data_IF_442699651268
#
_entry.id   IF_442699651268
#
_cell.length_a   1.000
_cell.length_b   1.000
_cell.length_c   1.000
_cell.angle_alpha   90.00
_cell.angle_beta   90.00
_cell.angle_gamma   90.00
#
_symmetry.space_group_name_H-M   'P 1'
#
loop_
_entity.id
_entity.type
_entity.pdbx_description
1 polymer ?
#
# COMPACT_ATOMS: atom_id res chain seq x y z
N UNK A 1 -23.74 -5.93 -14.16
CA UNK A 1 -22.60 -4.62 -13.36
C UNK A 1 -20.97 -5.42 -12.83
N UNK A 2 -20.91 -7.25 -12.24
CA UNK A 2 -20.03 -7.99 -12.26
C UNK A 2 -19.28 -7.66 -13.11
N UNK A 3 -19.61 -8.20 -14.25
CA UNK A 3 -18.36 -8.37 -15.62
C UNK A 3 -17.80 -7.70 -15.96
N UNK A 4 -18.52 -6.15 -16.22
CA UNK A 4 -17.64 -5.03 -16.09
C UNK A 4 -16.80 -4.65 -15.16
N UNK A 5 -16.64 -5.00 -13.92
CA UNK A 5 -15.87 -4.45 -12.64
C UNK A 5 -14.60 -5.79 -12.78
N UNK A 6 -15.13 -6.66 -13.43
CA UNK A 6 -14.00 -7.90 -14.01
C UNK A 6 -13.04 -7.43 -14.93
N UNK A 7 -13.59 -6.84 -15.80
CA UNK A 7 -12.83 -6.38 -17.16
C UNK A 7 -11.89 -5.43 -16.43
N UNK A 8 -12.36 -4.43 -15.94
CA UNK A 8 -11.39 -2.81 -15.52
C UNK A 8 -10.65 -3.58 -14.68
N UNK A 9 -10.45 -4.32 -14.08
CA UNK A 9 -9.45 -4.97 -12.57
C UNK A 9 -8.44 -5.23 -14.07
N UNK A 10 -8.88 -6.51 -14.84
CA UNK A 10 -8.03 -7.45 -15.32
C UNK A 10 -7.32 -6.09 -16.32
N UNK A 11 -8.10 -5.00 -16.84
CA UNK A 11 -7.61 -3.98 -17.59
C UNK A 11 -6.00 -3.21 -16.96
N UNK A 12 -6.76 -2.92 -15.41
CA UNK A 12 -5.86 -2.19 -14.94
C UNK A 12 -4.87 -3.20 -14.72
N UNK A 13 -4.44 -4.26 -14.22
CA UNK A 13 -3.57 -5.16 -13.85
C UNK A 13 -2.87 -5.25 -15.11
N UNK A 14 -3.23 -5.94 -16.42
CA UNK A 14 -2.42 -5.92 -17.46
C UNK A 14 -1.94 -4.61 -17.84
N UNK A 15 -2.27 -3.39 -17.63
CA UNK A 15 -2.01 -2.17 -17.48
C UNK A 15 -0.65 -1.95 -16.85
N UNK A 16 -0.64 -2.23 -15.67
CA UNK A 16 0.15 -2.20 -14.35
C UNK A 16 1.23 -3.24 -14.94
N UNK A 17 1.56 -4.41 -15.39
CA UNK A 17 2.37 -5.35 -15.22
C UNK A 17 3.11 -4.88 -17.09
N UNK A 18 2.59 -4.04 -17.61
CA UNK A 18 3.03 -3.47 -19.20
C UNK A 18 3.69 -2.52 -18.72
N UNK A 19 3.58 -1.40 -17.79
CA UNK A 19 4.12 -0.72 -17.03
C UNK A 19 5.31 -0.78 -16.62
N UNK A 20 5.51 -1.86 -15.73
CA UNK A 20 6.68 -2.54 -14.99
C UNK A 20 7.73 -2.94 -16.28
N UNK A 21 7.16 -3.73 -17.11
CA UNK A 21 7.75 -3.92 -18.26
C UNK A 21 8.44 -3.53 -18.67
N UNK A 22 8.07 -2.40 -19.04
CA UNK A 22 8.24 -0.53 -19.87
C UNK A 22 9.34 -0.04 -19.47
N UNK A 23 9.71 0.10 -17.94
CA UNK A 23 10.52 0.61 -17.06
C UNK A 23 11.46 -0.58 -16.99
N UNK A 24 11.97 -1.34 -17.03
CA UNK A 24 12.72 -2.51 -16.72
C UNK A 24 13.65 -2.33 -18.37
N UNK A 25 12.34 -2.54 -19.47
CA UNK A 25 13.16 -2.36 -20.85
C UNK A 25 13.58 -0.95 -20.39
N UNK A 26 13.72 0.12 -20.34
CA UNK A 26 13.86 1.69 -20.62
C UNK A 26 15.69 1.48 -19.76
N UNK A 27 15.51 0.65 -18.19
CA UNK A 27 16.75 0.57 -17.47
C UNK A 27 17.72 0.27 -18.30
N UNK A 28 17.38 -1.27 -18.65
CA UNK A 28 18.40 -2.39 -19.49
C UNK A 28 18.84 -1.65 -20.59
N UNK A 29 17.72 -1.11 -21.33
CA UNK A 29 18.59 0.03 -22.57
C UNK A 29 19.44 0.88 -22.35
N UNK A 30 19.25 2.03 -21.09
CA UNK A 30 20.65 2.80 -20.50
C UNK A 30 20.94 1.76 -20.15
N UNK A 31 21.48 0.83 -18.96
CA UNK A 31 22.68 -0.10 -19.35
C UNK A 31 23.52 -0.47 -19.97
N UNK A 32 22.58 -1.14 -21.25
CA UNK A 32 23.47 -1.65 -22.11
C UNK A 32 24.10 -0.55 -23.39
N UNK A 33 23.27 0.83 -23.03
CA UNK A 33 24.15 1.91 -23.74
C UNK A 33 25.44 2.54 -22.65
N UNK A 34 25.28 2.62 -21.97
CA UNK A 34 26.14 2.76 -21.08
C UNK A 34 27.48 2.09 -20.81
N UNK A 35 27.30 0.72 -21.09
CA UNK A 35 28.67 -0.53 -20.69
C UNK A 35 29.04 -0.89 -22.08
N UNK A 36 28.84 -0.34 -23.06
CA UNK A 36 29.62 -0.74 -24.21
C UNK A 36 29.81 -2.16 -24.67
N UNK A 37 28.75 -2.97 -24.65
CA UNK A 37 28.18 -3.81 -25.79
C UNK A 37 29.27 -5.21 -26.09
N UNK A 38 29.33 -6.01 -25.17
CA UNK A 38 29.01 -7.35 -25.20
C UNK A 38 29.80 -8.30 -23.45
N UNK A 39 28.07 -8.39 -22.60
CA UNK A 39 27.98 -8.86 -21.57
C UNK A 39 27.71 -10.48 -21.93
N UNK A 40 28.75 -11.17 -21.65
CA UNK A 40 28.50 -13.09 -21.81
C UNK A 40 27.29 -13.30 -20.97
N UNK A 41 26.02 -13.65 -21.81
CA UNK A 41 24.88 -13.78 -20.92
C UNK A 41 25.13 -15.06 -20.01
N UNK A 42 24.63 -15.23 -18.89
CA UNK A 42 24.99 -16.27 -17.95
C UNK A 42 23.57 -17.24 -18.63
N UNK A 43 24.21 -18.85 -18.22
CA UNK A 43 22.88 -19.47 -18.73
C UNK A 43 21.93 -19.25 -17.49
N UNK A 44 21.76 -18.86 -16.52
CA UNK A 44 20.83 -18.46 -15.87
C UNK A 44 19.75 -17.40 -16.39
N UNK A 45 20.02 -16.50 -17.14
CA UNK A 45 19.45 -15.39 -17.75
C UNK A 45 18.69 -16.08 -19.09
N UNK A 46 19.14 -16.71 -19.63
CA UNK A 46 18.49 -17.89 -20.75
C UNK A 46 17.46 -19.07 -20.08
N UNK A 47 17.60 -19.40 -18.43
CA UNK A 47 16.51 -19.74 -18.12
C UNK A 47 15.46 -18.89 -17.91
N UNK A 48 15.67 -17.82 -17.21
CA UNK A 48 14.45 -16.72 -16.30
C UNK A 48 14.05 -16.27 -18.12
N UNK A 49 15.20 -15.86 -19.45
CA UNK A 49 14.07 -15.71 -20.27
C UNK A 49 12.86 -16.45 -21.08
N UNK A 50 13.33 -17.85 -21.26
CA UNK A 50 12.23 -18.78 -20.99
C UNK A 50 10.92 -19.03 -20.24
N UNK A 51 11.30 -18.75 -18.85
CA UNK A 51 9.92 -18.24 -17.56
C UNK A 51 9.55 -17.08 -18.25
N UNK A 52 10.02 -15.93 -18.97
CA UNK A 52 9.49 -14.89 -18.80
C UNK A 52 8.36 -15.14 -20.54
N UNK A 53 8.77 -15.77 -21.07
CA UNK A 53 8.26 -16.25 -22.77
C UNK A 53 6.99 -16.99 -21.71
N UNK A 54 7.04 -18.21 -21.51
CA UNK A 54 5.77 -19.08 -20.97
C UNK A 54 5.03 -18.01 -20.05
N UNK A 55 5.62 -17.97 -19.65
CA UNK A 55 4.38 -16.02 -18.53
C UNK A 55 3.60 -15.64 -19.61
N UNK A 56 4.05 -15.01 -20.60
CA UNK A 56 3.67 -14.49 -21.37
C UNK A 56 2.81 -15.02 -22.44
N UNK A 57 3.02 -16.20 -22.71
CA UNK A 57 1.81 -17.33 -23.32
C UNK A 57 0.68 -17.47 -22.88
N UNK A 58 1.22 -17.55 -21.22
CA UNK A 58 0.08 -17.85 -20.90
C UNK A 58 -0.75 -16.97 -20.24
N UNK A 59 -0.29 -15.93 -20.31
CA UNK A 59 -1.50 -14.73 -20.33
C UNK A 59 -1.92 -14.48 -21.30
N UNK A 60 -1.40 -14.48 -22.58
CA UNK A 60 -2.27 -14.26 -23.64
C UNK A 60 -3.26 -15.40 -23.83
N UNK A 61 -2.83 -16.67 -23.50
CA UNK A 61 -4.13 -17.77 -23.18
C UNK A 61 -5.26 -17.50 -22.72
N UNK A 62 -5.01 -17.31 -21.72
CA UNK A 62 -5.84 -16.46 -20.35
C UNK A 62 -6.71 -15.34 -20.30
N UNK A 63 -6.09 -14.28 -21.32
CA UNK A 63 -6.92 -13.84 -21.70
C UNK A 63 -7.46 -13.80 -22.40
N UNK A 64 -6.84 -14.43 -23.64
CA UNK A 64 -8.00 -15.11 -24.97
C UNK A 64 -9.59 -15.49 -24.82
N UNK A 65 -9.14 -16.47 -23.38
CA UNK A 65 -10.10 -17.57 -23.02
C UNK A 65 -11.04 -16.63 -22.31
N UNK A 66 -10.92 -15.76 -21.46
CA UNK A 66 -11.93 -14.42 -21.51
C UNK A 66 -12.45 -14.03 -22.05
N UNK A 67 -11.86 -13.36 -23.16
CA UNK A 67 -12.26 -12.62 -24.52
C UNK A 67 -13.51 -13.43 -25.31
N UNK A 68 -12.97 -14.80 -25.22
CA UNK A 68 -14.06 -15.35 -26.22
C UNK A 68 -15.49 -15.76 -25.40
N UNK A 69 -15.14 -15.91 -23.79
CA UNK A 69 -16.31 -16.37 -23.28
C UNK A 69 -17.60 -14.72 -22.88
N UNK A 70 -16.42 -13.82 -23.05
CA UNK A 70 -17.59 -12.48 -22.97
C UNK A 70 -18.04 -12.32 -24.71
N UNK A 71 -17.50 -12.51 -25.75
CA UNK A 71 -18.18 -12.82 -26.69
C UNK A 71 -19.63 -13.65 -26.74
N UNK A 72 -19.17 -15.01 -26.08
CA UNK A 72 -20.46 -15.61 -26.25
C UNK A 72 -20.91 -15.24 -25.46
N UNK A 73 -21.10 -14.44 -24.20
CA UNK A 73 -22.28 -14.17 -23.36
C UNK A 73 -22.91 -13.15 -23.91
N UNK A 74 -22.24 -12.05 -24.93
CA UNK A 74 -22.70 -11.09 -25.69
C UNK A 74 -23.60 -11.66 -26.63
N UNK A 75 -23.30 -13.03 -27.39
CA UNK A 75 -23.91 -13.49 -28.38
C UNK A 75 -25.26 -14.18 -28.22
N UNK A 76 -25.23 -14.40 -27.05
CA UNK A 76 -26.60 -15.42 -26.49
C UNK A 76 -27.62 -14.05 -26.01
N UNK A 77 -26.92 -13.03 -25.61
CA UNK A 77 -27.59 -12.12 -24.58
C UNK A 77 -28.98 -11.25 -26.32
N UNK A 78 -28.29 -11.97 -27.57
CA UNK A 78 -28.83 -10.73 -28.55
C UNK A 78 -30.05 -11.54 -29.13
N UNK A 79 -30.51 -13.14 -29.10
CA UNK A 79 -31.01 -14.48 -29.74
C UNK A 79 -32.88 -13.87 -28.86
N UNK A 80 -32.91 -13.54 -28.17
CA UNK A 80 -34.28 -12.68 -27.84
C UNK A 80 -35.23 -11.69 -28.38
N UNK A 81 -34.49 -11.35 -29.62
CA UNK A 81 -35.84 -10.23 -30.51
C UNK A 81 -35.92 -11.04 -31.95
N UNK A 82 -37.19 -11.20 -32.16
CA UNK A 82 -37.37 -12.18 -33.85
C UNK A 82 -37.49 -10.16 -34.52
N UNK A 83 -37.37 -11.01 -35.58
CA UNK A 83 -38.01 -9.76 -37.14
C UNK A 83 -37.09 -8.93 -37.23
N UNK A 84 -37.07 -8.48 -38.72
CA UNK A 84 -36.31 -9.60 -39.41
C UNK A 84 -35.80 -9.01 -40.75
N UNK A 85 -34.94 -9.98 -41.88
CA UNK A 85 -34.42 -9.95 -43.25
C UNK A 85 -32.78 -9.14 -42.93
N UNK A 86 -31.39 -8.80 -43.52
CA UNK A 86 -31.75 -9.75 -45.03
C UNK A 86 -30.64 -10.52 -45.13
N UNK A 87 -29.65 -11.40 -45.95
CA UNK A 87 -29.01 -12.16 -46.40
C UNK A 87 -27.72 -11.33 -46.84
N UNK A 88 -26.70 -11.67 -46.01
CA UNK A 88 -25.41 -11.70 -47.28
C UNK A 88 -24.76 -13.55 -46.92
N UNK A 89 -24.28 -13.70 -47.88
CA UNK A 89 -23.64 -15.40 -47.55
C UNK A 89 -22.22 -14.49 -48.24
N UNK A 90 -21.06 -15.24 -47.97
CA UNK A 90 -20.80 -16.36 -47.63
C UNK A 90 -19.62 -16.63 -46.00
N UNK A 91 -18.61 -17.58 -45.98
CA UNK A 91 -17.99 -18.73 -47.05
C UNK A 91 -17.68 -19.92 -46.11
N UNK A 92 -16.46 -21.21 -46.17
CA UNK A 92 -16.53 -22.16 -45.66
C UNK A 92 -15.18 -21.83 -44.89
N UNK A 93 -14.50 -23.26 -44.04
CA UNK A 93 -14.87 -24.36 -43.84
C UNK A 93 -14.28 -25.21 -42.88
N UNK A 94 -14.39 -26.32 -42.89
CA UNK A 94 -14.46 -27.26 -41.77
C UNK A 94 -13.96 -27.47 -40.80
N UNK A 95 -14.15 -27.93 -39.60
CA UNK A 95 -13.77 -28.83 -38.75
C UNK A 95 -14.71 -29.83 -38.12
N UNK A 96 -14.37 -31.31 -37.56
CA UNK A 96 -15.46 -32.41 -37.27
C UNK A 96 -16.36 -32.30 -36.08
N UNK A 97 -17.02 -32.35 -36.27
CA UNK A 97 -17.76 -33.43 -34.70
C UNK A 97 -17.37 -34.19 -34.02
N UNK A 98 -16.83 -34.47 -33.04
CA UNK A 98 -17.16 -35.49 -32.02
C UNK A 98 -17.12 -35.47 -30.30
N UNK A 99 -17.33 -36.15 -29.87
CA UNK A 99 -17.77 -35.62 -28.78
C UNK A 99 -18.38 -34.68 -27.69
N UNK A 100 -19.34 -34.18 -27.90
CA UNK A 100 -20.04 -33.29 -26.59
C UNK A 100 -20.87 -34.63 -25.72
N UNK A 101 -20.17 -34.72 -24.45
CA UNK A 101 -20.95 -35.68 -23.47
C UNK A 101 -21.26 -35.06 -22.20
N UNK A 102 -22.36 -34.73 -21.84
CA UNK A 102 -22.35 -34.35 -20.49
C UNK A 102 -21.70 -32.95 -19.53
N UNK A 103 -22.42 -31.51 -19.55
CA UNK A 103 -22.29 -30.60 -18.57
C UNK A 103 -23.22 -30.09 -17.58
N UNK A 104 -24.56 -31.23 -17.16
CA UNK A 104 -25.43 -30.86 -16.81
C UNK A 104 -25.53 -31.49 -15.29
N UNK A 105 -24.28 -31.77 -14.90
CA UNK A 105 -24.56 -33.03 -13.75
C UNK A 105 -23.57 -32.11 -12.47
N UNK A 106 -23.68 -30.57 -13.03
CA UNK A 106 -23.51 -29.44 -11.68
C UNK A 106 -24.52 -28.43 -11.35
N UNK A 107 -25.83 -28.58 -12.00
CA UNK A 107 -26.92 -27.51 -11.64
C UNK A 107 -27.77 -27.72 -10.36
N UNK A 108 -27.67 -28.94 -9.87
CA UNK A 108 -28.47 -29.69 -8.87
C UNK A 108 -28.45 -29.33 -7.40
N UNK A 109 -27.15 -28.74 -6.57
CA UNK A 109 -27.02 -28.49 -5.57
C UNK A 109 -26.83 -26.55 -5.36
N UNK A 110 -27.83 -26.11 -5.98
CA UNK A 110 -27.11 -24.84 -5.17
C UNK A 110 -28.51 -23.96 -4.88
N UNK A 111 -28.91 -24.48 -3.24
CA UNK A 111 -30.11 -23.49 -3.05
C UNK A 111 -29.67 -22.33 -1.99
N UNK A 112 -29.73 -21.44 -2.45
CA UNK A 112 -29.84 -19.77 -1.51
C UNK A 112 -29.28 -20.09 -0.63
N UNK A 113 -28.06 -19.34 -0.23
CA UNK A 113 -27.85 -18.19 0.75
C UNK A 113 -27.61 -17.18 0.16
N UNK A 114 -28.34 -16.30 0.05
CA UNK A 114 -27.42 -15.59 -0.97
C UNK A 114 -27.47 -13.70 -0.02
N UNK A 115 -26.59 -13.93 1.15
CA UNK A 115 -25.59 -12.74 1.10
C UNK A 115 -24.71 -11.40 0.71
N UNK A 116 -25.41 -11.09 0.45
CA UNK A 116 -24.41 -9.93 -0.68
C UNK A 116 -23.01 -9.71 0.09
N UNK A 117 -22.06 -10.13 -0.27
CA UNK A 117 -20.73 -9.71 -0.02
C UNK A 117 -20.21 -8.85 -1.21
N UNK A 118 -20.81 -7.77 -0.89
CA UNK A 118 -19.65 -6.52 -1.50
C UNK A 118 -18.73 -6.37 -0.67
N UNK A 119 -17.51 -7.23 -1.24
CA UNK A 119 -16.31 -6.88 -0.79
C UNK A 119 -15.63 -5.17 -1.35
N UNK A 120 -16.20 -4.11 -0.21
CA UNK A 120 -15.58 -3.11 0.52
C UNK A 120 -14.49 -3.58 1.08
N UNK A 121 -13.10 -3.18 0.60
CA UNK A 121 -12.12 -3.11 1.87
C UNK A 121 -12.57 -2.29 2.90
N UNK A 122 -13.24 -2.41 3.47
CA UNK A 122 -13.59 -1.71 4.87
C UNK A 122 -12.36 -1.46 5.89
N UNK A 123 -11.85 -0.32 5.53
CA UNK A 123 -10.61 -0.05 6.58
C UNK A 123 -11.39 0.16 7.82
N UNK A 124 -11.33 -0.77 8.72
CA UNK A 124 -11.99 -1.04 10.00
C UNK A 124 -11.64 0.16 11.22
N UNK A 125 -13.24 0.89 11.38
CA UNK A 125 -13.00 1.96 11.92
C UNK A 125 -12.27 2.53 12.76
N UNK A 126 -11.38 3.34 13.01
CA UNK A 126 -10.86 4.12 14.02
C UNK A 126 -12.17 4.41 14.71
N UNK A 127 -12.64 4.05 15.48
CA UNK A 127 -13.87 4.39 16.36
C UNK A 127 -13.08 5.21 17.93
N UNK A 128 -12.21 5.50 17.38
CA UNK A 128 -12.21 6.74 18.81
C UNK A 128 -12.85 7.43 19.02
N UNK A 129 -13.41 7.80 20.55
CA UNK A 129 -14.71 8.34 21.12
C UNK A 129 -15.14 9.78 20.54
N UNK A 130 -16.27 9.91 20.97
CA UNK A 130 -16.83 11.11 20.63
C UNK A 130 -16.50 12.37 21.55
N UNK A 131 -15.28 12.36 22.30
CA UNK A 131 -14.94 13.47 23.36
C UNK A 131 -13.61 14.32 22.03
N UNK A 132 -13.49 13.89 20.82
CA UNK A 132 -12.50 14.04 20.03
C UNK A 132 -13.18 15.60 19.50
N UNK A 133 -14.31 16.48 19.63
CA UNK A 133 -14.63 17.53 19.57
C UNK A 133 -14.57 18.56 20.66
N UNK A 134 -13.96 18.35 21.61
CA UNK A 134 -13.75 19.29 22.62
C UNK A 134 -12.23 19.87 22.52
N UNK A 135 -11.28 19.00 22.31
CA UNK A 135 -10.17 19.47 22.36
C UNK A 135 -10.15 20.46 20.47
N UNK A 136 -10.42 20.40 19.36
CA UNK A 136 -10.91 20.90 18.45
C UNK A 136 -10.94 22.35 18.76
N UNK A 137 -12.10 22.50 19.90
CA UNK A 137 -12.24 23.56 20.40
C UNK A 137 -11.19 24.51 21.18
N UNK A 138 -10.52 23.51 21.89
CA UNK A 138 -9.52 24.30 23.10
C UNK A 138 -8.17 24.50 22.34
N UNK A 139 -7.35 23.59 21.05
CA UNK A 139 -6.81 24.36 19.50
C UNK A 139 -7.18 25.85 19.54
N UNK A 140 -8.65 25.78 19.38
CA UNK A 140 -8.90 27.14 18.32
C UNK A 140 -8.88 28.41 19.34
N UNK A 141 -9.06 27.95 20.70
CA UNK A 141 -8.65 29.36 21.57
C UNK A 141 -7.81 29.90 21.92
N UNK A 142 -6.40 28.75 21.67
CA UNK A 142 -4.94 28.88 22.28
C UNK A 142 -4.29 29.54 20.82
N UNK A 143 -4.61 29.67 19.77
CA UNK A 143 -4.15 30.33 18.62
C UNK A 143 -4.69 31.79 18.25
N UNK A 144 -5.83 32.05 19.11
CA UNK A 144 -6.58 33.56 18.35
C UNK A 144 -6.18 35.10 19.40
N UNK A 145 -4.81 34.76 20.41
CA UNK A 145 -4.13 36.08 20.81
C UNK A 145 -2.87 36.33 20.26
N UNK A 146 -2.84 36.36 19.67
CA UNK A 146 -1.56 37.36 18.25
C UNK A 146 -1.94 37.87 17.22
N UNK A 147 -1.56 39.21 16.95
CA UNK A 147 -1.67 40.22 16.61
C UNK A 147 -1.13 40.05 14.78
N UNK A 148 -1.67 41.21 14.10
CA UNK A 148 -1.70 41.41 12.99
C UNK A 148 -0.35 41.20 11.50
N UNK A 149 0.40 40.10 12.08
CA UNK A 149 1.07 39.11 11.55
C UNK A 149 0.36 37.88 11.30
N UNK A 150 -0.12 37.52 9.65
CA UNK A 150 -0.49 36.79 9.51
C UNK A 150 -0.42 35.03 9.52
N UNK A 151 -0.21 33.89 9.90
CA UNK A 151 0.19 33.07 10.64
C UNK A 151 0.30 31.89 9.00
N UNK A 152 1.69 32.02 8.59
CA UNK A 152 2.19 31.35 7.35
C UNK A 152 1.53 29.95 7.49
N UNK A 153 0.31 29.26 5.89
CA UNK A 153 0.12 28.80 6.19
C UNK A 153 1.19 27.20 6.70
N UNK A 154 0.44 26.04 6.89
CA UNK A 154 1.37 24.95 6.95
C UNK A 154 2.12 24.28 5.67
N UNK A 155 0.91 24.60 4.82
CA UNK A 155 1.73 24.13 2.88
C UNK A 155 2.51 25.49 2.57
N UNK A 156 2.67 26.47 3.10
CA UNK A 156 3.49 27.35 2.80
C UNK A 156 4.89 27.07 3.16
N UNK A 157 4.89 26.93 4.93
CA UNK A 157 6.06 26.61 5.68
C UNK A 157 6.53 25.17 5.72
N UNK A 158 5.80 24.20 5.09
CA UNK A 158 6.74 23.35 4.11
C UNK A 158 7.33 23.02 3.16
N UNK A 159 6.46 23.88 2.22
CA UNK A 159 7.40 24.27 0.77
C UNK A 159 8.55 24.91 0.78
N UNK A 160 8.37 26.21 1.81
CA UNK A 160 9.65 26.65 2.28
C UNK A 160 11.14 26.20 2.84
N UNK A 161 10.96 25.34 3.62
CA UNK A 161 11.91 24.25 4.24
C UNK A 161 12.19 23.38 3.16
N UNK A 162 11.47 23.21 2.27
CA UNK A 162 11.94 22.16 1.37
C UNK A 162 12.50 23.02 0.23
N UNK A 163 12.39 24.65 -0.17
CA UNK A 163 13.64 25.33 -0.46
C UNK A 163 15.15 25.25 0.14
N UNK A 164 14.56 25.86 1.54
CA UNK A 164 15.31 25.84 1.83
C UNK A 164 16.67 24.77 2.12
N UNK A 165 16.35 23.54 2.37
CA UNK A 165 16.87 21.94 2.37
C UNK A 165 17.30 22.51 0.94
N UNK A 166 16.91 22.56 -0.43
CA UNK A 166 17.42 22.90 -1.64
C UNK A 166 18.74 23.56 -1.32
N UNK A 167 18.60 24.96 -0.95
CA UNK A 167 20.15 25.53 -1.02
C UNK A 167 20.87 25.15 -0.34
N UNK A 168 20.59 24.80 0.97
CA UNK A 168 21.41 24.23 1.87
C UNK A 168 22.63 23.06 1.31
N UNK A 169 21.78 22.39 -0.05
CA UNK A 169 22.47 21.16 -0.69
C UNK A 169 23.53 21.27 -1.51
N UNK A 170 23.97 22.55 -2.06
CA UNK A 170 24.68 22.84 -2.77
C UNK A 170 24.29 22.95 -4.54
N UNK A 171 23.57 21.32 -4.66
CA UNK A 171 22.68 21.37 -6.26
C UNK A 171 21.62 22.21 -6.66
N UNK A 172 21.63 22.86 -7.66
CA UNK A 172 20.88 23.60 -8.09
C UNK A 172 19.47 22.45 -9.41
N UNK A 173 19.55 21.01 -8.98
CA UNK A 173 18.45 20.46 -9.72
C UNK A 173 17.23 19.25 -9.30
N UNK A 174 16.79 20.29 -8.31
CA UNK A 174 15.81 19.66 -7.05
C UNK A 174 15.01 18.29 -7.51
N UNK A 175 14.66 18.08 -9.07
CA UNK A 175 13.84 17.09 -9.38
C UNK A 175 14.34 15.69 -9.52
N UNK A 176 15.69 15.43 -9.74
CA UNK A 176 16.37 14.54 -10.00
C UNK A 176 17.42 13.37 -9.08
N UNK A 177 17.67 14.00 -7.85
CA UNK A 177 17.75 13.03 -6.95
C UNK A 177 17.96 13.38 -5.32
N UNK A 178 16.60 13.46 -5.15
CA UNK A 178 16.32 13.88 -3.18
C UNK A 178 17.00 12.44 -2.46
N UNK A 179 17.07 11.57 -2.66
CA UNK A 179 18.20 10.58 -2.26
C UNK A 179 19.95 10.83 -1.89
N UNK A 180 20.23 11.54 -3.26
CA UNK A 180 21.45 12.08 -2.98
C UNK A 180 21.48 13.45 -2.18
N UNK A 181 20.82 14.67 -2.38
CA UNK A 181 20.34 15.68 -1.68
C UNK A 181 20.33 15.33 0.22
N UNK A 182 20.11 14.28 0.35
CA UNK A 182 19.72 13.35 1.96
C UNK A 182 21.14 12.86 1.96
N UNK A 183 21.78 12.58 1.25
CA UNK A 183 23.19 11.87 1.33
C UNK A 183 24.38 13.07 1.47
N UNK A 184 24.08 13.91 1.09
CA UNK A 184 25.21 15.08 0.64
C UNK A 184 25.17 16.36 1.50
N UNK A 185 23.82 16.80 2.37
CA UNK A 185 24.00 17.23 2.84
C UNK A 185 24.58 17.52 4.09
N UNK A 186 24.68 18.79 4.89
CA UNK A 186 25.32 19.05 6.60
C UNK A 186 23.50 18.69 7.77
N UNK A 187 24.47 17.77 9.07
CA UNK A 187 23.38 17.19 9.84
C UNK A 187 22.20 18.43 10.36
N UNK A 188 23.21 19.62 10.43
CA UNK A 188 21.89 20.89 10.99
C UNK A 188 20.55 21.60 9.70
N UNK A 189 21.01 21.25 8.49
CA UNK A 189 19.72 21.15 7.63
C UNK A 189 19.12 20.28 7.73
N UNK A 190 19.53 18.31 7.72
CA UNK A 190 18.90 17.95 8.52
C UNK A 190 18.07 17.78 9.41
N UNK A 191 18.78 18.49 10.69
CA UNK A 191 17.69 18.68 11.54
C UNK A 191 16.59 19.67 11.30
N UNK A 192 16.95 20.68 10.48
CA UNK A 192 16.13 21.86 10.52
C UNK A 192 14.78 20.99 9.91
N UNK A 193 15.60 20.48 8.01
CA UNK A 193 14.09 20.09 7.66
C UNK A 193 13.21 18.90 8.15
N UNK A 194 14.00 17.75 9.46
CA UNK A 194 13.33 17.06 10.02
C UNK A 194 11.63 17.49 10.83
N UNK A 195 12.76 18.95 11.51
CA UNK A 195 11.39 19.63 12.04
C UNK A 195 10.33 20.08 11.39
N UNK A 196 10.66 20.68 10.11
CA UNK A 196 9.32 21.21 9.30
C UNK A 196 8.43 20.18 8.95
N UNK A 197 9.48 18.94 8.70
CA UNK A 197 8.72 17.71 7.90
C UNK A 197 7.75 17.22 8.81
N UNK A 198 7.89 17.35 10.23
CA UNK A 198 7.35 16.75 10.96
C UNK A 198 6.34 17.50 11.98
N UNK A 199 6.57 19.03 11.73
CA UNK A 199 5.47 20.01 12.02
C UNK A 199 4.36 20.40 10.93
N UNK A 200 5.04 20.15 9.78
CA UNK A 200 4.04 20.93 9.03
C UNK A 200 3.34 19.69 7.71
N UNK A 201 3.75 18.98 7.68
CA UNK A 201 3.62 18.28 6.81
C UNK A 201 2.20 17.37 6.05
N UNK A 202 2.10 16.75 7.71
CA UNK A 202 0.20 16.42 7.68
C UNK A 202 -0.32 17.89 7.35
N UNK A 203 -0.14 18.70 8.06
CA UNK A 203 -1.20 20.33 7.92
C UNK A 203 -0.88 20.41 5.82
N UNK A 204 0.18 20.46 5.07
CA UNK A 204 0.36 20.83 4.12
C UNK A 204 -0.58 19.61 3.12
N UNK A 205 -0.40 18.22 3.71
CA UNK A 205 -1.20 17.51 2.73
C UNK A 205 -2.92 18.05 2.77
N UNK A 206 -3.52 18.16 4.12
CA UNK A 206 -4.92 18.60 4.55
C UNK A 206 -4.99 19.96 3.88
N UNK A 207 -4.42 21.50 3.47
CA UNK A 207 -4.76 22.34 2.87
C UNK A 207 -4.65 22.06 1.24
N UNK A 208 -4.03 20.90 0.52
CA UNK A 208 -3.69 20.62 -0.40
C UNK A 208 -5.20 19.67 -0.56
N UNK A 209 -5.48 18.64 -0.06
CA UNK A 209 -6.94 18.25 0.42
C UNK A 209 -7.94 19.07 -0.06
N UNK A 210 -7.69 20.25 1.06
CA UNK A 210 -8.77 21.17 0.86
C UNK A 210 -8.79 22.15 -0.70
N UNK A 211 -7.75 22.36 -1.33
CA UNK A 211 -7.81 22.49 -2.37
C UNK A 211 -8.39 22.22 -3.57
N UNK A 212 -8.05 21.05 -3.66
CA UNK A 212 -9.11 20.08 -4.52
C UNK A 212 -10.20 20.29 -4.34
N UNK A 213 -10.70 19.90 -2.90
CA UNK A 213 -11.96 19.96 -3.38
C UNK A 213 -12.82 21.29 -3.26
N UNK A 214 -11.96 22.51 -3.40
CA UNK A 214 -12.44 23.81 -3.98
C UNK A 214 -12.21 23.75 -5.35
N UNK A 215 -11.30 22.87 -6.35
CA UNK A 215 -10.92 23.10 -7.74
C UNK A 215 -10.20 24.25 -7.67
N UNK A 216 -9.25 25.17 -6.44
CA UNK A 216 -8.30 26.08 -6.27
C UNK A 216 -6.79 25.29 -6.66
N UNK A 217 -6.91 25.44 -7.70
CA UNK A 217 -5.26 24.35 -7.91
C UNK A 217 -4.38 24.57 -9.19
N UNK A 218 -3.17 24.75 -9.34
CA UNK A 218 -2.83 25.10 -10.42
C UNK A 218 -1.17 24.17 -10.16
N UNK A 219 -0.50 24.05 -11.40
CA UNK A 219 0.94 23.07 -11.63
C UNK A 219 2.53 23.72 -10.74
N UNK A 220 1.83 24.81 -10.32
CA UNK A 220 3.06 25.24 -9.83
C UNK A 220 3.17 25.28 -8.27
N UNK A 221 1.75 25.14 -7.60
CA UNK A 221 1.17 24.65 -6.38
C UNK A 221 1.93 22.82 -6.12
N UNK A 222 1.33 22.45 -6.97
CA UNK A 222 1.41 20.69 -7.69
C UNK A 222 2.88 20.35 -7.33
N UNK A 223 3.77 21.29 -8.47
CA UNK A 223 5.14 20.87 -8.51
C UNK A 223 6.00 21.12 -7.01
N UNK A 224 5.48 22.25 -6.25
CA UNK A 224 5.94 22.69 -5.36
C UNK A 224 5.75 21.80 -4.32
N UNK A 225 4.27 21.31 -3.82
CA UNK A 225 4.74 19.79 -2.85
C UNK A 225 5.23 18.54 -3.56
N UNK A 226 4.92 17.95 -4.82
CA UNK A 226 5.81 17.21 -5.16
C UNK A 226 7.23 16.95 -4.63
N UNK A 227 7.96 18.17 -5.02
CA UNK A 227 9.46 18.04 -4.75
C UNK A 227 9.68 17.91 -2.78
N UNK A 228 8.68 18.87 -2.69
CA UNK A 228 8.82 18.36 -0.78
C UNK A 228 8.58 17.63 -0.32
N UNK A 229 7.02 16.80 -0.63
CA UNK A 229 7.14 14.94 -0.54
C UNK A 229 8.48 13.96 -0.62
N UNK A 230 8.67 14.44 -2.53
CA UNK A 230 10.14 13.43 -2.52
C UNK A 230 11.76 13.66 -1.86
N UNK A 231 11.55 15.30 -0.64
CA UNK A 231 12.24 15.15 0.18
C UNK A 231 12.03 14.80 1.25
N UNK A 232 10.75 14.81 1.98
CA UNK A 232 10.20 14.41 2.82
C UNK A 232 10.51 12.59 3.14
N UNK A 233 9.94 12.51 2.05
CA UNK A 233 9.99 10.60 2.12
C UNK A 233 12.22 10.41 1.70
N UNK A 234 12.91 11.14 1.02
CA UNK A 234 13.98 10.52 1.07
C UNK A 234 14.60 10.92 2.54
N UNK A 235 14.07 11.81 3.19
CA UNK A 235 14.56 12.15 4.23
C UNK A 235 13.95 10.83 5.41
N UNK A 236 13.17 10.87 5.30
CA UNK A 236 12.46 9.77 6.17
C UNK A 236 13.02 7.84 5.92
N UNK A 237 13.11 7.51 4.88
CA UNK A 237 13.44 6.29 4.26
C UNK A 237 15.18 6.60 4.33
N UNK A 238 15.80 7.58 4.31
CA UNK A 238 17.58 7.65 4.87
C UNK A 238 17.38 7.25 6.17
N UNK A 239 16.73 7.51 7.23
CA UNK A 239 17.47 7.17 8.89
C UNK A 239 18.41 7.69 9.34
N UNK A 240 18.48 8.76 8.59
CA UNK A 240 19.52 9.92 9.26
C UNK A 240 18.78 10.77 10.56
N UNK A 241 17.76 10.48 10.73
CA UNK A 241 17.19 11.04 11.82
C UNK A 241 16.15 9.98 12.18
N UNK A 242 15.56 10.31 13.55
CA UNK A 242 15.04 9.48 14.15
C UNK A 242 13.51 10.25 14.09
N UNK A 243 12.92 10.28 12.69
CA UNK A 243 11.72 10.31 12.39
C UNK A 243 10.65 9.51 12.77
N UNK A 244 9.69 10.54 13.69
CA UNK A 244 8.41 10.26 14.29
C UNK A 244 8.05 8.88 14.41
N UNK A 245 6.95 8.90 15.35
CA UNK A 245 6.07 7.73 15.79
C UNK A 245 5.38 7.20 14.59
N UNK A 246 5.49 5.95 14.94
CA UNK A 246 4.92 5.30 13.79
C UNK A 246 3.39 6.01 13.16
N UNK A 247 2.42 5.93 14.00
CA UNK A 247 1.18 6.99 13.92
C UNK A 247 1.18 7.89 13.27
N UNK A 248 2.12 9.13 13.30
CA UNK A 248 2.00 9.50 12.01
C UNK A 248 2.74 9.33 10.97
N UNK A 249 3.74 7.93 10.74
CA UNK A 249 4.03 7.88 9.32
C UNK A 249 2.56 7.21 8.52
N UNK A 250 1.90 6.23 9.05
CA UNK A 250 0.82 5.86 9.13
C UNK A 250 -0.10 7.27 8.60
N UNK A 251 -0.18 8.01 9.00
CA UNK A 251 -0.82 9.62 8.75
C UNK A 251 -0.56 10.05 7.59
N UNK A 252 0.62 10.04 7.26
CA UNK A 252 1.12 10.80 6.75
C UNK A 252 1.15 9.83 5.25
N UNK A 253 1.36 8.59 5.22
CA UNK A 253 1.17 7.56 3.66
C UNK A 253 -0.46 7.77 3.61
N UNK A 254 -1.23 7.40 4.17
CA UNK A 254 -2.51 7.56 3.94
C UNK A 254 -3.39 9.24 3.63
N UNK A 255 -2.16 10.32 4.08
CA UNK A 255 -2.51 11.42 3.53
C UNK A 255 -1.96 11.59 1.65
N UNK A 256 -1.01 10.91 1.62
CA UNK A 256 -0.37 11.03 0.50
C UNK A 256 -1.54 10.08 -0.96
N UNK A 257 -1.68 8.45 0.01
CA UNK A 257 -3.12 7.82 -0.56
C UNK A 257 -4.00 8.54 -0.93
N UNK A 258 -4.37 9.87 0.05
CA UNK A 258 -5.92 10.44 -0.49
C UNK A 258 -5.55 11.56 -1.35
N UNK A 259 -4.29 11.89 -1.49
CA UNK A 259 -3.88 13.01 -2.60
C UNK A 259 -4.20 12.42 -3.90
N UNK A 260 -3.49 10.87 -4.02
CA UNK A 260 -3.67 10.17 -5.52
C UNK A 260 -4.89 9.76 -5.77
N UNK A 261 -5.73 9.30 -4.83
CA UNK A 261 -7.07 8.96 -4.98
C UNK A 261 -8.00 10.13 -5.45
N UNK A 262 -7.97 11.24 -5.01
CA UNK A 262 -8.77 12.70 -5.43
C UNK A 262 -8.31 13.48 -6.74
N UNK A 263 -7.18 12.73 -7.08
CA UNK A 263 -6.37 13.20 -8.24
C UNK A 263 -6.47 12.36 -9.47
N UNK A 264 -7.12 10.69 -9.16
CA UNK A 264 -7.36 10.10 -10.06
C UNK A 264 -8.25 10.76 -11.23
N UNK A 265 -8.21 10.38 -12.17
CA UNK A 265 -8.71 10.99 -13.23
C UNK A 265 -8.98 12.12 -13.70
N UNK A 266 -8.09 13.12 -13.10
CA UNK A 266 -7.95 14.76 -13.63
C UNK A 266 -6.62 14.50 -14.17
N UNK A 267 -6.52 16.32 -14.39
CA UNK A 267 -5.23 16.55 -15.23
C UNK A 267 -3.33 16.71 -14.22
N UNK A 268 -4.42 16.17 -13.02
CA UNK A 268 -3.35 16.63 -12.02
C UNK A 268 -2.55 14.89 -11.48
N UNK A 269 -3.27 13.86 -12.27
CA UNK A 269 -2.88 12.72 -11.87
C UNK A 269 -1.48 12.83 -12.59
N UNK A 270 -1.19 12.95 -13.67
CA UNK A 270 0.77 12.58 -14.41
C UNK A 270 1.78 13.39 -13.23
N UNK A 271 0.58 14.71 -12.67
CA UNK A 271 2.18 15.54 -12.18
C UNK A 271 2.24 14.56 -10.45
N UNK A 272 1.53 14.20 -10.35
CA UNK A 272 1.55 13.20 -8.88
C UNK A 272 2.35 11.73 -8.93
N UNK A 273 2.21 11.27 -10.15
CA UNK A 273 3.25 10.33 -10.41
C UNK A 273 4.50 10.13 -9.29
N UNK A 274 5.40 10.97 -9.12
CA UNK A 274 6.26 11.77 -8.03
C UNK A 274 5.96 11.26 -6.99
N UNK A 275 4.86 11.29 -6.27
CA UNK A 275 4.07 11.55 -5.03
C UNK A 275 3.62 10.04 -5.02
N UNK A 276 2.97 9.39 -5.85
CA UNK A 276 2.59 8.02 -6.15
C UNK A 276 3.90 7.13 -5.93
N UNK A 277 5.41 6.85 -6.50
CA UNK A 277 6.38 6.35 -6.35
C UNK A 277 7.19 6.94 -4.41
N UNK A 278 6.83 8.18 -4.15
CA UNK A 278 7.25 8.23 -2.83
C UNK A 278 6.22 7.54 -1.85
N UNK A 279 4.88 7.48 -2.25
CA UNK A 279 3.89 6.71 -1.46
C UNK A 279 4.29 5.08 -1.16
N UNK A 280 4.41 4.65 -2.24
CA UNK A 280 5.35 3.10 -2.79
C UNK A 280 6.84 3.29 -2.00
N UNK A 281 7.59 3.77 -1.93
CA UNK A 281 9.11 4.32 -1.10
C UNK A 281 8.64 4.11 0.67
N UNK A 282 7.47 5.06 0.94
CA UNK A 282 7.06 5.13 2.16
C UNK A 282 6.47 3.82 2.89
N UNK A 283 5.48 3.30 2.00
CA UNK A 283 5.19 1.45 2.41
C UNK A 283 6.33 1.20 2.38
N UNK A 284 7.24 0.63 1.11
CA UNK A 284 7.99 -0.47 1.24
C UNK A 284 9.01 -0.03 2.83
N UNK A 285 9.33 1.19 3.04
CA UNK A 285 10.15 1.44 4.64
C UNK A 285 9.26 1.17 5.86
N UNK A 286 8.21 1.46 5.54
CA UNK A 286 6.82 0.99 6.85
C UNK A 286 6.90 -0.39 7.01
N UNK A 287 6.91 -1.19 5.99
CA UNK A 287 6.90 -2.93 6.02
C UNK A 287 8.66 -3.15 6.50
N UNK A 288 9.60 -3.09 5.74
CA UNK A 288 10.63 -3.68 6.18
C UNK A 288 10.97 -2.75 7.74
N UNK A 289 10.54 -1.80 8.59
CA UNK A 289 10.20 -1.69 9.92
C UNK A 289 9.91 -1.93 11.25
N UNK A 290 8.57 -2.73 10.55
CA UNK A 290 7.69 -3.20 11.49
C UNK A 290 8.15 -4.08 12.36
N UNK A 291 9.23 -4.91 12.02
CA UNK A 291 9.49 -5.66 13.15
C UNK A 291 10.56 -4.91 14.02
N UNK A 292 11.31 -3.95 13.90
CA UNK A 292 12.23 -2.72 14.70
C UNK A 292 11.08 -1.99 15.47
N UNK A 293 9.98 -1.65 14.91
CA UNK A 293 9.29 -0.82 15.41
C UNK A 293 8.23 -1.97 16.88
N UNK A 294 8.26 -3.20 16.31
CA UNK A 294 7.07 -3.95 17.37
C UNK A 294 7.90 -4.39 18.25
N UNK A 295 8.94 -4.78 18.03
CA UNK A 295 10.00 -5.10 19.08
C UNK A 295 10.61 -3.98 20.22
N UNK A 296 10.00 -3.01 19.67
CA UNK A 296 10.40 -1.58 20.48
C UNK A 296 9.03 -1.33 21.34
N UNK A 297 7.89 -2.01 21.02
CA UNK A 297 7.23 -1.57 21.76
C UNK A 297 7.10 -2.77 23.03
N UNK A 298 7.61 -3.70 22.42
CA UNK A 298 7.54 -5.08 23.36
C UNK A 298 8.99 -4.62 24.63
N UNK A 299 9.87 -3.90 24.45
CA UNK A 299 11.06 -3.35 25.46
C UNK A 299 10.58 -2.18 25.82
N UNK A 300 9.25 -1.62 25.93
CA UNK A 300 8.96 -0.39 26.83
C UNK A 300 8.23 -0.85 27.48
N UNK A 301 7.37 -2.12 27.39
CA UNK A 301 6.76 -2.75 28.63
C UNK A 301 8.07 -3.64 29.32
N UNK A 302 8.43 -4.69 28.72
CA UNK A 302 9.64 -5.63 29.27
C UNK A 302 10.57 -5.15 30.18
N UNK A 303 10.39 -3.59 30.28
CA UNK A 303 10.99 -2.43 31.12
C UNK A 303 10.24 -2.19 32.64
N UNK A 304 9.56 -2.78 32.32
CA UNK A 304 8.49 -2.56 33.76
C UNK A 304 8.35 -3.90 34.46
N UNK A 305 9.12 -3.63 35.69
CA UNK A 305 9.34 -4.55 36.23
C UNK A 305 8.03 -5.57 36.82
N UNK A 306 6.86 -4.86 36.72
CA UNK A 306 5.26 -5.09 37.17
C UNK A 306 4.28 -4.27 37.07
N UNK A 307 3.94 -4.78 35.62
CA UNK A 307 2.84 -4.24 34.80
C UNK A 307 1.19 -4.88 35.67
N UNK A 308 0.73 -3.87 35.62
CA UNK A 308 -0.95 -4.33 36.18
C UNK A 308 -1.78 -5.45 34.60
N UNK A 309 -2.57 -6.41 34.79
CA UNK A 309 -3.10 -6.90 33.39
C UNK A 309 -3.62 -6.06 32.92
N UNK A 310 -4.85 -5.04 33.30
CA UNK A 310 -5.26 -3.57 33.02
C UNK A 310 -4.18 -2.81 32.27
N UNK A 311 -3.61 -2.85 32.32
CA UNK A 311 -2.51 -1.80 32.25
C UNK A 311 -1.78 -2.15 30.73
N UNK A 312 -1.03 -3.87 30.43
CA UNK A 312 -0.82 -4.35 30.24
C UNK A 312 -1.47 -4.33 29.05
N UNK A 313 -3.31 -4.62 29.01
CA UNK A 313 -3.91 -4.79 27.78
C UNK A 313 -3.76 -3.39 26.72
N UNK A 314 -3.60 -2.35 26.72
CA UNK A 314 -3.76 -1.48 26.00
C UNK A 314 -2.20 -1.63 25.16
N UNK A 315 -1.34 -1.96 25.55
CA UNK A 315 0.27 -2.09 24.33
C UNK A 315 -0.11 -3.55 23.74
N UNK A 316 -0.24 -4.30 24.50
CA UNK A 316 -1.07 -5.94 23.74
C UNK A 316 -1.34 -5.85 22.77
N UNK A 317 -2.71 -4.84 23.00
CA UNK A 317 -4.28 -4.24 21.74
C UNK A 317 -3.42 -3.64 20.42
N UNK A 318 -2.28 -2.82 21.02
CA UNK A 318 -1.72 -2.12 20.20
C UNK A 318 -0.87 -3.38 19.24
N UNK A 319 -0.08 -3.78 20.06
CA UNK A 319 1.26 -4.85 19.19
C UNK A 319 0.62 -5.61 18.17
N UNK A 320 -0.71 -6.84 18.86
CA UNK A 320 -1.40 -8.01 18.08
C UNK A 320 -2.04 -7.36 17.11
N UNK A 321 -2.10 -5.81 16.91
CA UNK A 321 -3.11 -5.57 15.44
C UNK A 321 -1.54 -5.25 14.40
N UNK A 322 -0.69 -4.43 14.97
CA UNK A 322 0.66 -4.01 14.17
C UNK A 322 0.98 -5.72 13.80
N UNK A 323 0.89 -6.87 14.32
CA UNK A 323 1.27 -8.15 14.17
C UNK A 323 0.60 -8.94 13.51
N UNK A 324 -0.52 -8.86 13.16
CA UNK A 324 -1.63 -9.19 12.03
C UNK A 324 -1.66 -8.39 10.94
N UNK A 325 -1.42 -7.11 11.16
CA UNK A 325 -1.41 -6.15 9.62
C UNK A 325 0.26 -6.74 9.26
N UNK A 326 0.99 -6.67 9.81
CA UNK A 326 2.11 -7.79 9.30
C UNK A 326 2.28 -8.67 8.87
N UNK A 327 1.44 -9.77 9.18
CA UNK A 327 0.84 -11.01 8.81
C UNK A 327 0.39 -10.74 7.17
N UNK A 328 -0.62 -9.65 7.06
CA UNK A 328 -1.71 -9.93 6.18
C UNK A 328 -0.49 -8.70 4.76
N UNK A 329 0.28 -7.96 5.25
CA UNK A 329 0.82 -7.26 4.43
C UNK A 329 2.67 -8.14 4.18
N UNK A 330 2.86 -9.19 4.53
CA UNK A 330 3.77 -10.29 3.97
C UNK A 330 3.25 -11.31 3.23
N UNK A 331 1.75 -11.84 3.65
CA UNK A 331 0.70 -12.62 2.42
C UNK A 331 0.79 -12.09 1.11
N UNK A 332 0.51 -10.79 1.56
CA UNK A 332 0.20 -9.85 0.28
C UNK A 332 1.73 -9.88 -0.98
N UNK A 333 2.19 -9.41 -0.26
CA UNK A 333 3.59 -9.19 -0.92
C UNK A 333 4.29 -10.16 -1.30
N UNK A 334 4.35 -10.89 -0.37
CA UNK A 334 4.84 -12.70 -0.97
C UNK A 334 4.41 -12.91 -2.36
N UNK A 335 2.64 -12.88 -2.41
CA UNK A 335 1.98 -13.09 -3.53
C UNK A 335 1.75 -12.55 -4.87
N UNK A 336 1.76 -10.98 -4.30
CA UNK A 336 1.96 -9.85 -5.32
C UNK A 336 2.79 -9.49 -5.98
N UNK A 337 4.06 -9.15 -5.45
CA UNK A 337 5.14 -7.92 -5.60
C UNK A 337 6.04 -9.16 -5.96
N UNK A 338 6.37 -10.82 -5.63
CA UNK A 338 6.89 -11.25 -5.16
C UNK A 338 8.62 -10.79 -4.62
N UNK A 339 8.57 -10.11 -3.50
CA UNK A 339 9.36 -9.12 -2.71
C UNK A 339 10.02 -10.38 -2.06
N UNK A 340 11.53 -9.93 -1.63
CA UNK A 340 12.14 -10.85 -0.87
C UNK A 340 12.00 -11.75 0.42
N UNK A 341 11.68 -12.95 0.48
CA UNK A 341 11.24 -13.90 1.59
C UNK A 341 12.34 -13.03 2.85
N UNK A 342 11.65 -13.02 3.54
CA UNK A 342 12.12 -12.59 5.15
C UNK A 342 13.10 -13.50 5.60
N UNK A 343 14.36 -13.28 5.97
CA UNK A 343 15.38 -13.45 6.15
C UNK A 343 15.08 -14.38 7.60
N UNK A 344 15.98 -15.46 8.09
CA UNK A 344 15.68 -16.63 9.38
C UNK A 344 16.12 -15.38 10.92
N UNK A 345 16.63 -14.25 10.78
CA UNK A 345 16.67 -13.37 11.22
C UNK A 345 15.87 -12.14 11.53
N UNK A 346 15.01 -12.32 10.22
CA UNK A 346 13.50 -11.75 10.53
C UNK A 346 12.34 -12.29 10.86
N UNK A 347 12.63 -13.84 11.11
CA UNK A 347 11.78 -14.34 11.44
C UNK A 347 12.00 -15.01 12.81
N UNK A 348 13.21 -14.85 13.47
CA UNK A 348 13.42 -14.69 15.01
C UNK A 348 12.86 -14.13 15.49
N UNK A 349 13.26 -12.64 15.04
CA UNK A 349 12.32 -11.30 15.54
C UNK A 349 10.74 -11.63 15.75
N UNK A 350 9.93 -12.17 14.57
CA UNK A 350 9.07 -12.12 14.32
C UNK A 350 8.47 -13.04 15.52
N UNK A 351 9.20 -14.50 15.87
CA UNK A 351 8.64 -15.51 16.76
C UNK A 351 9.39 -14.88 18.45
N UNK A 352 10.29 -13.57 18.51
CA UNK A 352 10.26 -13.29 19.86
C UNK A 352 8.91 -12.02 19.86
N UNK A 353 8.37 -11.51 18.79
CA UNK A 353 7.16 -10.50 18.94
C UNK A 353 6.16 -11.33 19.37
N UNK A 354 5.93 -12.20 18.69
CA UNK A 354 4.92 -13.55 18.88
C UNK A 354 5.01 -13.98 20.30
N UNK A 355 6.07 -14.06 20.94
CA UNK A 355 6.54 -15.33 22.00
C UNK A 355 5.95 -13.97 23.38
N UNK A 356 6.04 -12.71 22.99
CA UNK A 356 5.80 -11.21 23.76
C UNK A 356 4.48 -11.53 24.04
N UNK A 357 3.79 -11.72 22.60
CA UNK A 357 2.22 -11.50 22.83
C UNK A 357 1.46 -12.40 23.34
N UNK A 358 2.45 -14.00 23.07
CA UNK A 358 1.24 -15.06 24.32
C UNK A 358 1.44 -15.01 25.53
N UNK A 359 2.33 -14.64 25.93
CA UNK A 359 2.92 -14.09 27.32
C UNK A 359 1.71 -12.79 27.40
N UNK A 360 1.68 -12.37 27.07
CA UNK A 360 0.44 -11.06 27.52
C UNK A 360 -0.34 -11.00 27.52
N UNK A 361 -0.87 -12.22 26.13
CA UNK A 361 -2.14 -12.81 26.13
C UNK A 361 -2.55 -13.44 27.69
N UNK A 362 -1.97 -14.60 27.45
CA UNK A 362 -1.49 -14.96 28.99
C UNK A 362 -2.14 -14.58 30.73
N UNK A 363 -1.62 -13.16 30.44
CA UNK A 363 -1.80 -12.68 31.56
C UNK A 363 -2.62 -11.72 31.75
N UNK A 364 -3.42 -11.08 30.52
CA UNK A 364 -4.33 -10.32 30.65
C UNK A 364 -6.01 -11.34 30.42
N UNK A 365 -6.01 -12.64 29.82
CA UNK A 365 -6.97 -13.52 29.86
C UNK A 365 -6.85 -14.29 31.80
N UNK A 366 -5.44 -14.13 32.07
CA UNK A 366 -5.83 -15.35 33.81
C UNK A 366 -6.46 -14.03 34.98
N UNK A 367 -6.12 -12.79 34.19
CA UNK A 367 -6.78 -11.93 34.92
C UNK A 367 -7.72 -11.31 34.81
N UNK A 368 -8.67 -11.85 34.05
CA UNK A 368 -10.01 -12.11 33.54
C UNK A 368 -10.52 -10.27 32.52
N UNK A 369 -9.17 -9.72 32.20
CA UNK A 369 -9.33 -8.38 31.52
C UNK A 369 -10.48 -8.34 30.18
N UNK A 370 -11.15 -7.63 29.95
CA UNK A 370 -12.40 -7.30 29.50
C UNK A 370 -11.60 -7.23 27.89
N UNK A 371 -11.75 -7.56 27.09
CA UNK A 371 -11.02 -7.65 25.57
C UNK A 371 -11.99 -6.82 24.82
N UNK A 372 -12.18 -5.34 25.27
CA UNK A 372 -13.42 -4.74 24.82
C UNK A 372 -12.83 -3.65 23.51
N UNK A 373 -13.59 -4.09 22.83
CA UNK A 373 -13.19 -3.04 20.82
C UNK A 373 -12.05 -3.45 20.68
N UNK A 374 -12.04 -5.14 20.24
CA UNK A 374 -11.08 -5.89 19.70
C UNK A 374 -11.39 -6.84 19.73
N UNK A 375 -11.98 -7.67 18.63
CA UNK A 375 -12.36 -8.49 17.51
C UNK A 375 -11.44 -9.57 18.11
N UNK A 376 -11.29 -10.51 18.90
CA UNK A 376 -10.44 -11.87 18.67
C UNK A 376 -10.54 -12.95 17.66
N UNK A 377 -11.82 -12.66 17.35
CA UNK A 377 -12.28 -13.86 16.21
C UNK A 377 -11.62 -13.24 14.65
N UNK A 378 -11.38 -12.37 14.30
CA UNK A 378 -11.28 -11.41 13.08
C UNK A 378 -9.37 -11.65 13.69
N UNK A 379 -8.76 -12.05 14.67
CA UNK A 379 -7.74 -11.57 14.58
C UNK A 379 -6.97 -13.27 14.64
N UNK A 380 -7.72 -14.02 15.43
CA UNK A 380 -7.65 -15.41 15.32
C UNK A 380 -8.06 -16.29 13.83
N UNK A 381 -8.09 -15.56 13.45
CA UNK A 381 -8.49 -16.38 11.79
C UNK A 381 -7.85 -16.09 10.99
N UNK A 382 -7.23 -14.47 10.78
CA UNK A 382 -6.18 -14.03 9.85
C UNK A 382 -4.59 -14.88 10.48
N UNK A 383 -4.43 -15.08 11.97
CA UNK A 383 -3.28 -15.79 12.35
C UNK A 383 -3.25 -17.19 11.98
N UNK A 384 -4.05 -17.79 11.97
CA UNK A 384 -4.69 -19.24 11.27
C UNK A 384 -3.96 -19.06 10.02
N UNK A 385 -4.41 -18.44 9.35
CA UNK A 385 -4.27 -18.27 7.93
C UNK A 385 -2.66 -17.87 7.70
N UNK A 386 -2.16 -17.33 7.83
CA UNK A 386 -1.00 -16.91 8.30
C UNK A 386 -0.33 -18.56 8.75
N UNK A 387 -0.15 -18.89 9.48
CA UNK A 387 -0.01 -20.21 10.07
C UNK A 387 -0.05 -21.65 8.90
N UNK A 388 -0.88 -21.39 8.06
CA UNK A 388 -1.55 -22.18 7.07
C UNK A 388 -0.46 -22.14 6.09
N UNK A 389 -0.12 -20.91 5.79
CA UNK A 389 1.02 -20.61 4.34
C UNK A 389 2.21 -20.78 5.17
N UNK A 390 2.51 -20.64 6.13
CA UNK A 390 4.06 -20.14 6.49
C UNK A 390 4.17 -20.95 8.08
N UNK A 391 4.04 -22.33 8.27
CA UNK A 391 3.88 -23.17 9.33
C UNK A 391 4.84 -23.27 10.31
N UNK A 392 4.18 -22.66 11.93
CA UNK A 392 5.21 -22.97 13.06
C UNK A 392 6.16 -21.94 12.87
N UNK A 393 5.73 -20.39 12.28
CA UNK A 393 5.93 -18.98 12.27
C UNK A 393 4.90 -19.01 13.46
N UNK A 394 3.79 -19.16 13.82
CA UNK A 394 3.24 -18.51 14.97
C UNK A 394 3.15 -19.35 15.71
N UNK A 395 2.90 -18.90 17.51
CA UNK A 395 3.39 -19.66 18.48
C UNK A 395 1.63 -19.70 18.79
N UNK A 396 1.36 -21.13 19.39
CA UNK A 396 0.01 -21.77 19.31
C UNK A 396 -1.01 -20.93 20.03
N UNK A 397 -0.27 -20.65 20.87
CA UNK A 397 -1.01 -19.51 22.28
C UNK A 397 -1.74 -18.13 21.81
N UNK A 398 -1.52 -18.18 20.37
CA UNK A 398 -2.17 -17.32 19.50
C UNK A 398 -3.09 -17.53 18.65
N UNK A 399 -3.42 -19.34 18.15
CA UNK A 399 -4.07 -19.62 17.46
C UNK A 399 -5.28 -20.29 18.24
N UNK A 400 -5.12 -20.20 19.62
CA UNK A 400 -5.88 -21.18 20.30
C UNK A 400 -6.89 -20.07 21.43
#
# INVERSE_FOLDING_TARGET
MALVAKLLDVEQQLSRVTGVVQLHVKLTAASVAENGGLVETPPEVFALMQNVERAQEKLQMATGELLALIKLSLQTGSANGESDETNSNTEEFEMDEEHQVKVEEILATSQCNTSSVTQEIQFDSYSGDVEQLADVVQVKNELQEVGDDAPSSAFTLYVVGANEMVIASTMQDVGKNAKKMISDVNDAAIQAWSEVVDTYALGAIRELLERFRYGNFDNEVTASFVGATELAVSLITSRRVQLQKRKWLMRFDKGLFSILDAAKGTQLEQALLPVEKSHFDLMFFCSSTALDDMLSDVALVDRQDEIDAKELFPPFKVLIRKFVFDCEDYMLRNDTVGDSPRTEAQWAQFGDIGSALAKWLHITWTANVPFMKLDMNTIWEKLREFDLQFGGRIPSTLLE
#
